data_IF_017636284095
#
_entry.id   IF_017636284095
#
_cell.length_a   1.000
_cell.length_b   1.000
_cell.length_c   1.000
_cell.angle_alpha   90.00
_cell.angle_beta   90.00
_cell.angle_gamma   90.00
#
_symmetry.space_group_name_H-M   'P 1'
#
loop_
_entity.id
_entity.type
_entity.pdbx_description
1 polymer ?
#
# COMPACT_ATOMS: atom_id res chain seq x y z
N UNK A 1 15.70 10.03 -4.05
CA UNK A 1 14.41 9.42 -3.10
C UNK A 1 14.96 10.08 -1.77
N UNK A 2 14.31 10.97 -1.27
CA UNK A 2 15.13 10.74 0.28
C UNK A 2 14.56 9.77 1.41
N UNK A 3 15.23 9.64 2.43
CA UNK A 3 14.94 8.39 3.52
C UNK A 3 13.51 8.87 3.74
N UNK A 4 12.62 9.82 3.98
CA UNK A 4 11.29 9.67 4.37
C UNK A 4 10.37 9.37 3.19
N UNK A 5 10.73 9.60 1.85
CA UNK A 5 9.99 8.70 0.71
C UNK A 5 10.26 7.51 0.70
N UNK A 6 11.62 6.65 0.92
CA UNK A 6 12.04 5.26 0.69
C UNK A 6 11.53 5.00 1.27
N UNK A 7 11.19 5.16 3.11
CA UNK A 7 10.70 4.53 4.72
C UNK A 7 8.97 4.86 4.09
N UNK A 8 8.06 5.49 3.04
CA UNK A 8 6.87 5.51 3.11
C UNK A 8 6.85 4.45 2.03
N UNK A 9 7.43 4.38 0.73
CA UNK A 9 7.37 3.26 -0.43
C UNK A 9 7.83 1.64 0.49
N UNK A 10 8.84 1.62 1.15
CA UNK A 10 8.90 0.17 2.08
C UNK A 10 7.45 -0.14 3.25
N UNK A 11 6.86 0.41 3.66
CA UNK A 11 6.01 -0.25 3.76
C UNK A 11 4.59 -0.96 3.35
N UNK A 12 4.58 -0.11 1.78
CA UNK A 12 3.25 -0.96 0.93
C UNK A 12 4.38 -2.56 0.63
N UNK A 13 5.18 -2.82 0.78
CA UNK A 13 5.78 -4.11 0.65
C UNK A 13 5.65 -4.74 1.71
N UNK A 14 6.34 -3.97 2.69
CA UNK A 14 6.23 -5.06 3.93
C UNK A 14 4.83 -5.52 4.25
N UNK A 15 3.94 -4.94 4.15
CA UNK A 15 2.82 -5.17 4.47
C UNK A 15 1.95 -6.57 3.76
N UNK A 16 2.48 -6.61 2.32
CA UNK A 16 1.88 -7.51 1.51
C UNK A 16 2.45 -8.59 1.87
N UNK A 17 4.07 -8.78 2.03
CA UNK A 17 4.80 -9.70 3.06
C UNK A 17 4.31 -10.29 4.18
N UNK A 18 3.74 -9.52 4.90
CA UNK A 18 3.12 -9.71 6.48
C UNK A 18 2.21 -10.32 6.03
N UNK A 19 0.91 -9.71 5.09
CA UNK A 19 -0.35 -10.19 4.49
C UNK A 19 -0.13 -11.89 4.05
N UNK A 20 0.73 -12.07 3.18
CA UNK A 20 1.40 -13.26 2.35
C UNK A 20 1.72 -13.86 3.27
N UNK A 21 2.53 -13.74 4.81
CA UNK A 21 2.94 -14.63 5.70
C UNK A 21 1.71 -14.97 6.35
N UNK A 22 0.66 -14.31 6.73
CA UNK A 22 -0.39 -14.45 7.67
C UNK A 22 -1.45 -15.52 6.92
N UNK A 23 -2.06 -15.75 5.72
CA UNK A 23 -1.98 -16.27 4.63
C UNK A 23 -2.01 -17.75 4.64
N UNK A 24 0.06 -17.52 4.14
CA UNK A 24 0.23 -19.19 4.09
C UNK A 24 0.66 -20.22 6.01
N UNK A 25 0.18 -19.07 6.72
CA UNK A 25 0.17 -19.74 8.19
C UNK A 25 -1.06 -19.93 8.73
N UNK A 26 -2.23 -19.25 8.29
CA UNK A 26 -3.27 -19.51 9.01
C UNK A 26 -4.74 -19.31 8.37
N UNK A 27 -4.28 -19.09 6.75
CA UNK A 27 -5.04 -19.35 5.54
C UNK A 27 -6.71 -18.26 5.35
N UNK A 28 -6.38 -17.22 5.86
CA UNK A 28 -6.58 -15.61 6.46
C UNK A 28 -5.71 -14.75 6.18
N UNK A 29 -6.53 -13.00 5.78
CA UNK A 29 -5.50 -11.86 5.98
C UNK A 29 -6.00 -11.49 6.79
N UNK A 30 -5.36 -10.66 7.52
CA UNK A 30 -5.83 -9.64 8.72
C UNK A 30 -6.45 -8.59 7.90
N UNK A 31 -7.42 -8.25 8.05
CA UNK A 31 -8.41 -7.21 7.62
C UNK A 31 -7.48 -5.64 8.18
N UNK A 32 -6.46 -5.48 8.84
CA UNK A 32 -5.67 -3.72 9.48
C UNK A 32 -4.68 -4.25 8.19
N UNK A 33 -4.25 -5.36 7.50
CA UNK A 33 -3.33 -4.99 6.35
C UNK A 33 -3.96 -4.51 5.64
N UNK A 34 -4.69 -4.81 4.73
CA UNK A 34 -5.84 -4.44 3.56
C UNK A 34 -6.34 -2.92 4.40
N UNK A 35 -6.54 -2.53 5.15
CA UNK A 35 -6.44 -0.98 5.51
C UNK A 35 -5.84 -0.26 5.74
N UNK A 36 -4.29 -0.98 5.76
CA UNK A 36 -3.30 0.15 6.13
C UNK A 36 -2.27 -0.03 4.70
N UNK A 37 -2.70 -0.99 3.71
CA UNK A 37 -2.25 -1.31 1.78
C UNK A 37 -3.73 0.04 1.69
N UNK A 38 -4.62 -0.08 1.63
CA UNK A 38 -5.41 0.60 0.89
C UNK A 38 -4.71 2.85 1.54
N UNK A 39 -4.97 2.88 2.95
CA UNK A 39 -4.73 4.12 3.46
C UNK A 39 -3.14 4.65 3.10
N UNK A 40 -2.36 3.43 2.87
CA UNK A 40 -0.73 3.86 2.88
C UNK A 40 -0.31 4.09 1.02
N UNK A 41 -1.51 4.13 0.26
CA UNK A 41 -1.72 4.16 -0.93
C UNK A 41 -1.54 5.74 -1.39
N UNK A 42 -2.66 6.51 -0.03
CA UNK A 42 -2.60 8.24 -0.59
C UNK A 42 -1.37 8.98 -0.52
N UNK A 43 -0.41 8.82 0.30
CA UNK A 43 0.50 9.39 0.77
C UNK A 43 2.09 8.76 -0.21
N UNK A 44 1.90 7.76 -0.74
CA UNK A 44 2.55 7.25 -1.58
C UNK A 44 2.50 8.18 -2.87
N UNK A 45 1.11 7.85 -3.03
CA UNK A 45 1.06 8.50 -4.66
C UNK A 45 0.96 9.53 -4.76
N UNK A 46 1.51 10.35 -3.37
CA UNK A 46 1.59 12.22 -3.75
C UNK A 46 2.72 12.24 -3.44
N UNK A 47 3.54 11.39 -2.97
CA UNK A 47 5.14 11.39 -3.18
C UNK A 47 5.70 11.18 -4.21
N UNK A 48 5.17 10.02 -4.67
CA UNK A 48 5.48 9.53 -6.49
C UNK A 48 5.32 10.87 -7.21
N UNK A 49 3.87 11.92 -7.20
CA UNK A 49 4.16 12.84 -7.90
C UNK A 49 3.13 12.88 -8.71
N UNK A 50 1.92 11.76 -8.82
CA UNK A 50 1.13 11.40 -9.53
C UNK A 50 0.31 12.29 -9.59
N UNK A 51 -0.62 12.33 -10.58
CA UNK A 51 -1.60 13.49 -11.33
C UNK A 51 -3.18 12.97 -9.91
N UNK A 52 -3.87 13.52 -10.44
CA UNK A 52 -5.22 13.75 -9.36
C UNK A 52 -5.99 12.24 -10.76
N UNK A 53 -5.87 12.42 -11.29
CA UNK A 53 -6.51 11.34 -12.40
C UNK A 53 -6.17 10.42 -12.88
N UNK A 54 -5.00 10.15 -12.56
CA UNK A 54 -4.17 8.68 -12.19
C UNK A 54 -4.55 8.28 -10.47
N UNK A 55 -4.37 8.87 -9.82
CA UNK A 55 -4.91 8.69 -8.32
C UNK A 55 -6.52 7.94 -8.31
N UNK A 56 -7.01 8.76 -8.98
CA UNK A 56 -8.42 8.18 -9.11
C UNK A 56 -8.64 6.87 -9.67
N UNK A 57 -8.00 6.89 -11.25
CA UNK A 57 -7.86 5.68 -11.65
C UNK A 57 -7.58 4.39 -11.12
N UNK A 58 -6.95 4.70 -10.41
CA UNK A 58 -6.11 3.74 -9.27
C UNK A 58 -7.02 3.53 -8.48
N UNK A 59 -7.74 4.24 -7.73
CA UNK A 59 -8.37 3.81 -6.58
C UNK A 59 -9.92 3.36 -7.30
N UNK A 60 -10.38 3.98 -8.45
CA UNK A 60 -11.86 3.24 -9.21
C UNK A 60 -11.56 1.60 -9.30
N UNK A 61 -10.21 0.83 -10.06
CA UNK A 61 -9.88 -0.28 -10.16
C UNK A 61 -9.69 -0.93 -9.13
N UNK A 62 -9.72 -0.71 -7.80
CA UNK A 62 -9.55 -1.47 -6.88
C UNK A 62 -8.27 -1.48 -5.69
N UNK A 63 -6.72 -0.77 -6.92
CA UNK A 63 -6.06 -0.31 -6.34
C UNK A 63 -5.28 0.94 -7.48
#
# INVERSE_FOLDING_TARGET
MDTLTLAVFAVLPALVIVGGLHDLTTMTIPNWVSGLLILGFVPAALLAGLDPWTIAAHVGVGL
#
